data_IF_865053352524
#
_entry.id   IF_865053352524
#
_cell.length_a   1.000
_cell.length_b   1.000
_cell.length_c   1.000
_cell.angle_alpha   90.00
_cell.angle_beta   90.00
_cell.angle_gamma   90.00
#
_symmetry.space_group_name_H-M   'P 1'
#
loop_
_entity.id
_entity.type
_entity.pdbx_description
1 polymer ?
#
# COMPACT_ATOMS: atom_id res chain seq x y z
N UNK A 1 -16.06 24.51 53.21
CA UNK A 1 -15.45 25.04 51.49
C UNK A 1 -14.15 23.94 51.02
N UNK A 2 -14.20 23.81 50.19
CA UNK A 2 -13.64 22.91 49.06
C UNK A 2 -12.22 22.56 49.43
N UNK A 3 -12.47 21.32 49.44
CA UNK A 3 -11.18 20.22 49.36
C UNK A 3 -10.86 19.96 48.44
N UNK A 4 -9.84 20.40 47.56
CA UNK A 4 -8.45 20.23 46.65
C UNK A 4 -8.42 18.94 46.76
N UNK A 5 -8.84 17.89 45.24
CA UNK A 5 -8.28 16.55 45.02
C UNK A 5 -7.55 16.51 43.79
N UNK A 6 -6.13 17.00 44.17
CA UNK A 6 -4.66 16.55 43.19
C UNK A 6 -5.38 15.24 42.42
N UNK A 7 -5.55 15.01 41.27
CA UNK A 7 -6.17 13.89 40.46
C UNK A 7 -4.41 14.08 39.72
N UNK A 8 -3.79 12.74 40.18
CA UNK A 8 -2.52 12.87 39.25
C UNK A 8 -2.35 12.10 38.14
N UNK A 9 -1.40 12.39 37.21
CA UNK A 9 -0.69 12.18 35.89
C UNK A 9 -0.52 10.71 36.03
N UNK A 10 -1.33 9.77 35.19
CA UNK A 10 -0.48 8.48 34.60
C UNK A 10 0.06 8.36 33.29
N UNK A 11 1.54 8.83 33.38
CA UNK A 11 2.16 8.81 31.97
C UNK A 11 2.14 7.29 31.69
N UNK A 12 1.55 6.78 31.13
CA UNK A 12 2.25 5.10 30.43
C UNK A 12 2.21 5.84 28.64
N UNK A 13 3.82 5.42 28.54
CA UNK A 13 4.11 4.98 27.02
C UNK A 13 3.81 3.87 26.69
N UNK A 14 2.90 3.60 25.63
CA UNK A 14 2.91 2.72 24.75
C UNK A 14 2.66 2.99 23.40
N UNK A 15 4.37 2.21 22.55
CA UNK A 15 5.11 2.34 21.43
C UNK A 15 3.33 2.61 20.23
N UNK A 16 3.47 3.14 19.52
CA UNK A 16 2.89 3.28 18.42
C UNK A 16 1.41 3.93 18.12
N UNK A 17 1.04 5.07 18.02
CA UNK A 17 -0.17 5.88 17.89
C UNK A 17 -0.92 6.55 18.53
N UNK A 18 -0.70 8.08 18.63
CA UNK A 18 -1.05 9.27 19.51
C UNK A 18 -2.45 9.10 18.78
N UNK A 19 -3.22 8.68 19.25
CA UNK A 19 -4.72 8.92 19.27
C UNK A 19 -4.76 9.99 21.06
N UNK A 20 -4.48 11.12 20.97
CA UNK A 20 -5.29 11.76 22.36
C UNK A 20 -6.49 12.47 22.43
N UNK A 21 -7.41 11.07 22.39
CA UNK A 21 -9.20 11.21 22.68
C UNK A 21 -9.02 12.73 24.29
N UNK A 22 -9.05 13.56 24.24
CA UNK A 22 -9.44 14.65 25.14
C UNK A 22 -10.56 13.74 25.85
N UNK A 23 -10.58 12.93 26.98
CA UNK A 23 -12.14 12.80 27.60
C UNK A 23 -12.45 13.90 28.26
N UNK A 24 -13.24 14.66 27.53
CA UNK A 24 -14.19 15.90 28.10
C UNK A 24 -15.22 14.83 28.27
N UNK A 25 -15.78 14.94 29.42
CA UNK A 25 -17.51 14.99 30.26
C UNK A 25 -18.26 13.40 29.80
N UNK A 26 -18.36 12.84 30.47
CA UNK A 26 -18.58 11.47 30.74
C UNK A 26 -20.69 11.94 30.89
N UNK A 27 -20.78 12.45 31.03
CA UNK A 27 -22.44 13.31 31.06
C UNK A 27 -23.27 13.57 29.99
N UNK A 28 -23.24 13.26 28.91
CA UNK A 28 -24.49 13.90 27.95
C UNK A 28 -24.87 12.74 27.30
N UNK A 29 -26.08 12.38 27.26
CA UNK A 29 -26.49 11.20 26.21
C UNK A 29 -26.40 11.01 25.25
N UNK A 30 -26.40 11.85 24.48
CA UNK A 30 -25.99 11.54 22.91
C UNK A 30 -24.47 10.98 22.27
N UNK A 31 -23.70 10.78 23.14
CA UNK A 31 -22.41 10.33 22.71
C UNK A 31 -22.58 8.56 22.13
N UNK A 32 -23.41 8.46 22.29
CA UNK A 32 -24.18 7.09 21.62
C UNK A 32 -23.98 6.94 20.01
N UNK A 33 -24.87 7.91 19.67
CA UNK A 33 -24.76 8.62 18.24
C UNK A 33 -23.20 8.63 17.32
N UNK A 34 -22.31 9.03 18.82
CA UNK A 34 -21.09 9.82 17.82
C UNK A 34 -20.12 8.56 18.06
N UNK A 35 -20.09 7.96 18.52
CA UNK A 35 -19.64 6.13 18.96
C UNK A 35 -19.95 5.51 18.08
N UNK A 36 -21.17 5.23 17.57
CA UNK A 36 -21.88 4.45 16.75
C UNK A 36 -21.22 4.49 15.11
N UNK A 37 -21.10 6.00 14.80
CA UNK A 37 -20.53 6.96 13.66
C UNK A 37 -19.17 6.73 13.79
N UNK A 38 -18.63 6.83 14.50
CA UNK A 38 -17.19 6.29 14.72
C UNK A 38 -16.53 5.02 14.49
N UNK A 39 -17.31 4.04 14.94
CA UNK A 39 -17.03 3.18 14.58
C UNK A 39 -17.38 2.06 12.92
N UNK A 40 -18.32 3.21 12.38
CA UNK A 40 -18.44 3.15 11.09
C UNK A 40 -17.49 3.55 10.25
N UNK A 41 -16.26 4.57 10.75
CA UNK A 41 -15.42 5.34 9.86
C UNK A 41 -14.07 4.70 10.30
N UNK A 42 -13.75 3.26 10.90
CA UNK A 42 -12.39 3.12 11.09
C UNK A 42 -12.90 2.44 9.23
N UNK A 43 -12.18 3.09 8.29
CA UNK A 43 -11.74 2.59 7.11
C UNK A 43 -10.39 1.38 7.68
N UNK A 44 -10.87 0.42 7.56
CA UNK A 44 -9.96 -1.27 8.03
C UNK A 44 -9.05 -0.99 6.61
N UNK A 45 -7.80 0.00 7.14
CA UNK A 45 -7.11 -0.31 5.95
C UNK A 45 -6.39 -1.92 6.20
N UNK A 46 -7.20 -2.71 5.63
CA UNK A 46 -7.16 -4.39 5.67
C UNK A 46 -5.68 -4.06 5.30
N UNK A 47 -4.77 -5.22 6.34
CA UNK A 47 -3.23 -5.58 5.83
C UNK A 47 -3.76 -6.32 4.62
N UNK A 48 -2.46 -5.71 3.74
CA UNK A 48 -2.50 -5.77 2.52
C UNK A 48 -2.54 -6.69 1.82
N UNK A 49 -2.26 -8.18 2.96
CA UNK A 49 -2.56 -9.54 2.42
C UNK A 49 -1.68 -9.92 3.60
N UNK A 50 -2.42 -11.37 4.19
CA UNK A 50 -2.21 -12.09 5.11
C UNK A 50 -1.39 -13.18 5.13
N UNK A 51 -0.18 -13.26 4.19
CA UNK A 51 0.95 -14.48 3.97
C UNK A 51 0.59 -15.79 4.01
N UNK A 52 -1.08 -15.49 4.13
CA UNK A 52 -1.30 -16.84 3.81
C UNK A 52 -2.21 -17.14 2.66
N UNK A 53 -2.17 -18.78 1.84
CA UNK A 53 -2.65 -18.88 0.83
C UNK A 53 -4.04 -18.81 0.95
N UNK A 54 -5.03 -18.04 1.19
CA UNK A 54 -6.19 -17.76 1.25
C UNK A 54 -7.02 -17.69 0.19
N UNK A 55 -6.66 -17.98 -1.16
CA UNK A 55 -6.92 -17.62 -2.27
C UNK A 55 -7.57 -16.23 -2.94
N UNK A 56 -8.07 -15.48 -2.10
CA UNK A 56 -8.56 -14.28 -2.55
C UNK A 56 -7.63 -12.97 -2.52
N UNK A 57 -7.27 -13.50 -3.50
CA UNK A 57 -5.89 -12.54 -4.62
C UNK A 57 -6.40 -12.05 -6.33
N UNK A 58 -6.04 -10.89 -6.45
CA UNK A 58 -6.25 -10.49 -7.60
C UNK A 58 -5.42 -9.68 -8.48
N UNK A 59 -4.29 -10.60 -9.06
CA UNK A 59 -2.89 -10.58 -9.42
C UNK A 59 -2.92 -9.03 -10.53
N UNK A 60 -3.94 -8.85 -11.11
CA UNK A 60 -3.83 -7.56 -12.38
C UNK A 60 -4.08 -6.72 -11.56
N UNK A 61 -5.54 -6.73 -10.49
CA UNK A 61 -5.41 -5.84 -9.34
C UNK A 61 -4.14 -4.98 -8.86
N UNK A 62 -3.40 -5.83 -8.37
CA UNK A 62 -2.28 -5.57 -7.71
C UNK A 62 -1.22 -4.54 -8.55
N UNK A 63 -1.11 -5.33 -9.93
CA UNK A 63 -0.26 -4.42 -10.97
C UNK A 63 -0.65 -3.09 -11.22
N UNK A 64 -2.14 -2.74 -11.25
CA UNK A 64 -2.54 -1.71 -11.71
C UNK A 64 -2.73 -0.94 -10.25
N UNK A 65 -2.65 -1.38 -9.22
CA UNK A 65 -2.74 -0.14 -7.79
C UNK A 65 -1.29 0.01 -8.11
N UNK A 66 -0.28 -0.63 -8.55
CA UNK A 66 1.28 -0.10 -8.28
C UNK A 66 1.18 0.78 -9.60
N UNK A 67 0.84 0.69 -10.57
CA UNK A 67 0.79 1.69 -11.61
C UNK A 67 -0.06 3.36 -10.99
N UNK A 68 -1.10 3.33 -10.56
CA UNK A 68 -1.82 3.97 -9.37
C UNK A 68 -0.73 4.78 -8.42
N UNK A 69 -0.12 3.80 -7.70
CA UNK A 69 0.56 4.57 -7.13
C UNK A 69 2.38 5.30 -7.72
N UNK A 70 2.47 4.65 -8.98
CA UNK A 70 3.45 5.24 -9.54
C UNK A 70 3.02 6.77 -10.13
N UNK A 71 2.02 6.63 -10.75
CA UNK A 71 1.37 7.81 -11.05
C UNK A 71 0.90 8.78 -10.09
N UNK A 72 0.58 8.44 -8.71
CA UNK A 72 0.48 9.64 -7.43
C UNK A 72 1.57 9.98 -7.04
N UNK A 73 2.57 9.33 -7.13
CA UNK A 73 3.93 9.64 -7.28
C UNK A 73 4.68 10.58 -8.25
N UNK A 74 4.34 10.55 -9.45
CA UNK A 74 4.52 11.63 -10.47
C UNK A 74 3.73 13.09 -10.36
N UNK A 75 2.57 13.37 -9.72
CA UNK A 75 1.86 13.89 -9.53
C UNK A 75 2.15 14.62 -8.47
N UNK A 76 2.52 13.83 -7.05
CA UNK A 76 3.35 14.68 -6.11
C UNK A 76 4.56 15.20 -6.38
N UNK A 77 5.28 14.96 -7.46
CA UNK A 77 6.42 15.37 -8.05
C UNK A 77 5.79 16.76 -8.29
N UNK A 78 5.09 16.90 -9.74
CA UNK A 78 4.83 18.09 -10.37
C UNK A 78 4.49 18.94 -9.59
N UNK A 79 3.50 18.33 -8.51
CA UNK A 79 3.05 19.51 -7.25
C UNK A 79 4.20 19.90 -6.63
N UNK A 80 5.45 20.11 -5.98
CA UNK A 80 6.21 19.69 -5.64
C UNK A 80 6.89 21.55 -6.25
N UNK A 81 7.18 20.59 -7.17
CA UNK A 81 8.00 21.30 -8.57
C UNK A 81 7.26 23.35 -8.41
N UNK A 82 5.69 22.99 -8.81
CA UNK A 82 4.94 23.98 -8.96
C UNK A 82 5.14 24.97 -8.08
N UNK A 83 4.97 24.21 -6.64
CA UNK A 83 4.54 25.16 -5.29
C UNK A 83 5.80 25.52 -4.81
N UNK A 84 7.33 25.08 -5.45
CA UNK A 84 8.71 25.46 -4.84
C UNK A 84 9.10 26.78 -5.25
N UNK A 85 7.83 27.10 -6.81
CA UNK A 85 8.17 28.71 -7.73
C UNK A 85 7.49 29.43 -6.85
N UNK A 86 6.33 29.41 -6.08
CA UNK A 86 5.84 30.30 -5.17
C UNK A 86 6.05 30.23 -3.92
N UNK A 87 7.34 30.16 -3.33
CA UNK A 87 7.52 30.40 -1.70
C UNK A 87 8.07 31.88 -1.52
N UNK A 88 7.56 33.04 -2.14
CA UNK A 88 8.18 34.23 -1.36
C UNK A 88 7.66 34.18 0.11
N UNK A 89 8.32 35.00 0.66
CA UNK A 89 8.80 35.50 2.43
C UNK A 89 7.33 35.72 3.15
N UNK A 90 5.58 36.23 1.79
CA UNK A 90 4.55 36.45 3.05
C UNK A 90 3.50 35.28 2.86
N UNK A 91 4.23 34.43 2.48
CA UNK A 91 3.38 32.70 2.52
C UNK A 91 3.71 32.53 4.09
N UNK A 92 2.74 32.46 4.63
CA UNK A 92 2.55 32.43 6.23
C UNK A 92 3.13 30.18 6.49
N UNK A 93 3.73 29.79 5.67
CA UNK A 93 4.14 28.43 5.74
C UNK A 93 3.62 27.74 5.08
N UNK A 94 2.13 27.93 4.14
CA UNK A 94 1.16 26.91 3.81
C UNK A 94 1.81 26.18 2.49
N UNK A 95 2.45 27.01 1.91
CA UNK A 95 3.22 26.15 0.62
C UNK A 95 4.53 25.40 1.21
N UNK A 96 4.73 25.56 1.93
CA UNK A 96 5.96 24.99 2.75
C UNK A 96 5.29 23.55 3.06
N UNK A 97 4.20 23.61 4.30
CA UNK A 97 3.56 22.74 4.86
C UNK A 97 3.24 21.56 3.48
N UNK A 98 2.20 21.94 2.62
CA UNK A 98 1.83 21.60 1.38
C UNK A 98 3.06 20.59 0.49
N UNK A 99 4.10 21.28 0.75
CA UNK A 99 5.35 20.26 0.15
C UNK A 99 5.41 19.48 1.06
N UNK A 100 6.03 19.61 2.36
CA UNK A 100 6.42 18.93 3.07
C UNK A 100 5.02 17.08 2.89
N UNK A 101 3.92 17.01 2.69
CA UNK A 101 2.44 16.45 2.98
C UNK A 101 3.09 15.74 1.33
N UNK A 102 3.05 16.59 0.38
CA UNK A 102 3.47 15.64 -0.89
C UNK A 102 4.89 15.09 -1.01
N UNK A 103 5.63 15.28 -0.36
CA UNK A 103 7.19 14.66 0.05
C UNK A 103 6.75 13.77 0.87
N UNK A 104 6.03 13.07 1.98
CA UNK A 104 5.53 12.26 2.82
C UNK A 104 5.10 11.27 2.02
N UNK A 105 3.79 11.67 1.38
CA UNK A 105 2.68 10.72 0.12
C UNK A 105 3.62 10.18 -0.48
N UNK A 106 4.50 11.05 -1.10
CA UNK A 106 5.38 10.02 -2.36
C UNK A 106 6.22 9.31 -1.76
N UNK A 107 6.49 9.45 -0.66
CA UNK A 107 7.82 8.09 0.12
C UNK A 107 7.15 7.29 0.31
N UNK A 108 5.42 7.20 1.32
CA UNK A 108 4.37 6.21 1.21
C UNK A 108 4.33 5.72 0.33
N UNK A 109 3.77 5.53 -0.73
CA UNK A 109 3.76 5.02 -2.34
C UNK A 109 4.76 4.23 -2.38
N UNK A 110 5.95 4.85 -2.36
CA UNK A 110 7.52 4.41 -3.04
C UNK A 110 7.30 3.36 -1.93
N UNK A 111 7.43 3.16 -0.67
CA UNK A 111 7.32 2.46 0.55
C UNK A 111 6.35 0.84 0.30
N UNK A 112 5.09 1.26 -0.41
CA UNK A 112 3.97 0.42 -0.42
C UNK A 112 3.94 -0.39 -1.94
N UNK A 113 5.15 0.45 -3.00
CA UNK A 113 5.61 -0.49 -4.21
C UNK A 113 6.36 -1.49 -3.87
N UNK A 114 7.51 -0.66 -2.95
CA UNK A 114 8.60 -2.21 -2.39
C UNK A 114 8.18 -3.42 -1.49
N UNK A 115 7.12 -2.66 -0.76
CA UNK A 115 6.33 -4.01 0.29
C UNK A 115 5.60 -4.70 -0.62
N UNK A 116 4.75 -4.16 -1.91
CA UNK A 116 4.14 -5.18 -2.80
C UNK A 116 4.66 -5.85 -3.46
N UNK A 117 6.09 -5.86 -3.95
CA UNK A 117 7.13 -6.02 -4.94
C UNK A 117 8.04 -7.61 -3.88
N UNK A 118 8.22 -7.03 -2.51
CA UNK A 118 8.99 -8.14 -2.04
C UNK A 118 7.69 -9.07 -1.27
N UNK A 119 7.01 -8.69 -0.74
CA UNK A 119 6.06 -9.82 0.38
C UNK A 119 4.62 -10.54 -0.38
N UNK A 120 4.52 -9.87 -1.94
CA UNK A 120 3.63 -10.45 -2.77
C UNK A 120 4.27 -11.09 -3.67
N UNK A 121 4.86 -10.54 -4.54
CA UNK A 121 5.00 -10.78 -6.30
C UNK A 121 6.33 -12.10 -6.14
N UNK A 122 7.56 -11.34 -5.05
CA UNK A 122 8.80 -12.37 -4.94
C UNK A 122 9.03 -13.50 -3.96
N UNK A 123 7.60 -13.21 -3.04
CA UNK A 123 7.92 -14.61 -1.79
C UNK A 123 6.46 -15.46 -2.49
N UNK A 124 5.48 -14.52 -3.38
CA UNK A 124 4.42 -15.77 -3.09
C UNK A 124 4.34 -15.88 -4.86
N UNK A 125 4.81 -15.46 -6.02
CA UNK A 125 4.50 -15.38 -7.16
C UNK A 125 5.52 -16.28 -8.03
N UNK A 126 6.76 -15.48 -7.67
CA UNK A 126 8.24 -16.03 -8.35
C UNK A 126 8.61 -17.23 -7.57
N UNK A 127 8.80 -18.39 -8.74
CA UNK A 127 9.08 -19.30 -8.22
C UNK A 127 10.61 -19.97 -8.48
N UNK A 128 10.92 -20.35 -7.62
CA UNK A 128 12.41 -20.67 -8.05
C UNK A 128 12.62 -21.90 -8.55
N UNK A 129 13.50 -22.48 -9.80
CA UNK A 129 13.30 -23.62 -10.52
C UNK A 129 13.74 -25.15 -9.51
N UNK A 130 12.86 -25.89 -9.69
CA UNK A 130 12.94 -27.48 -8.85
C UNK A 130 14.84 -27.58 -9.35
N UNK A 131 15.25 -28.96 -8.20
CA UNK A 131 16.42 -29.31 -8.55
C UNK A 131 16.69 -29.85 -9.98
N UNK A 132 18.04 -29.78 -10.68
CA UNK A 132 17.97 -30.28 -11.99
C UNK A 132 17.40 -29.72 -13.14
N UNK A 133 16.51 -28.68 -12.79
CA UNK A 133 16.04 -27.24 -13.91
C UNK A 133 17.12 -27.38 -15.11
N UNK A 134 17.08 -27.54 -16.15
CA UNK A 134 17.82 -26.90 -17.45
C UNK A 134 17.61 -25.57 -16.88
N UNK A 135 18.76 -25.08 -17.91
CA UNK A 135 19.54 -23.31 -18.02
C UNK A 135 18.28 -22.57 -18.65
N UNK A 136 17.31 -22.62 -19.16
CA UNK A 136 16.46 -21.75 -19.75
C UNK A 136 15.48 -21.22 -18.15
N UNK A 137 15.01 -22.39 -17.71
CA UNK A 137 14.14 -22.37 -16.39
C UNK A 137 14.59 -21.70 -14.94
N UNK A 138 15.77 -21.20 -15.24
CA UNK A 138 16.64 -20.68 -14.33
C UNK A 138 16.84 -19.24 -14.85
N UNK A 139 17.41 -19.11 -16.60
CA UNK A 139 17.23 -17.90 -16.53
C UNK A 139 16.24 -17.06 -16.69
N UNK A 140 14.96 -17.34 -16.90
CA UNK A 140 13.85 -16.98 -16.36
C UNK A 140 13.01 -16.43 -15.20
N UNK A 141 13.27 -17.36 -14.54
CA UNK A 141 13.31 -17.24 -12.45
C UNK A 141 14.46 -15.58 -12.55
N UNK A 142 15.88 -15.73 -12.90
CA UNK A 142 16.83 -14.45 -12.78
C UNK A 142 16.03 -13.19 -13.75
N UNK A 143 15.42 -13.14 -14.70
CA UNK A 143 14.86 -12.48 -15.61
C UNK A 143 13.18 -11.52 -14.86
N UNK A 144 12.71 -12.81 -14.08
CA UNK A 144 11.44 -12.42 -13.30
C UNK A 144 12.35 -11.08 -12.25
N UNK A 145 12.96 -11.87 -11.19
CA UNK A 145 14.05 -11.44 -9.68
C UNK A 145 14.33 -10.16 -10.17
N UNK A 146 14.90 -9.93 -11.92
CA UNK A 146 15.40 -8.31 -12.05
C UNK A 146 14.41 -7.32 -12.70
N UNK A 147 13.32 -8.21 -13.12
CA UNK A 147 12.38 -7.15 -13.05
C UNK A 147 11.62 -6.77 -11.69
N UNK A 148 11.50 -7.35 -11.17
CA UNK A 148 10.65 -6.94 -9.99
C UNK A 148 11.81 -6.11 -8.92
N UNK A 149 13.12 -6.75 -9.41
CA UNK A 149 13.89 -5.56 -8.74
C UNK A 149 14.07 -4.31 -9.26
N UNK A 150 13.71 -3.92 -10.41
CA UNK A 150 13.60 -2.75 -11.21
C UNK A 150 12.54 -2.19 -10.24
N UNK A 151 11.14 -2.40 -10.80
CA UNK A 151 10.55 -1.71 -10.02
C UNK A 151 10.75 -1.21 -8.42
N UNK A 152 11.03 -1.95 -7.87
CA UNK A 152 11.52 -1.75 -6.11
C UNK A 152 12.75 -0.71 -6.10
N UNK A 153 13.45 -0.81 -6.74
CA UNK A 153 14.69 0.44 -7.22
C UNK A 153 14.29 1.62 -8.10
N UNK A 154 13.15 1.68 -8.47
CA UNK A 154 12.45 2.42 -9.37
C UNK A 154 11.40 3.38 -8.69
N UNK A 155 10.68 2.56 -7.49
CA UNK A 155 10.19 3.16 -6.53
C UNK A 155 10.78 3.94 -5.10
N UNK A 156 12.18 3.58 -5.03
CA UNK A 156 12.96 4.59 -4.13
C UNK A 156 13.56 5.11 -5.08
N UNK A 157 14.01 5.59 -6.03
CA UNK A 157 14.36 6.62 -7.11
C UNK A 157 13.46 7.67 -7.14
N UNK A 158 12.36 7.14 -7.70
CA UNK A 158 10.96 8.16 -7.39
C UNK A 158 10.57 8.95 -6.56
N UNK A 159 10.60 8.05 -5.44
CA UNK A 159 10.14 8.82 -4.55
C UNK A 159 11.35 9.88 -3.77
N UNK A 160 12.35 9.51 -4.29
CA UNK A 160 13.71 10.52 -4.28
C UNK A 160 14.03 11.56 -5.18
N UNK A 161 13.63 11.79 -5.93
CA UNK A 161 13.82 12.63 -7.12
C UNK A 161 12.81 13.30 -7.71
N UNK A 162 12.26 14.34 -7.95
CA UNK A 162 11.77 14.98 -8.65
C UNK A 162 11.58 14.97 -10.27
N UNK A 163 12.19 15.34 -10.69
CA UNK A 163 12.38 14.60 -12.31
C UNK A 163 11.05 13.73 -12.56
N UNK A 164 10.26 14.09 -13.77
CA UNK A 164 9.37 13.05 -14.04
C UNK A 164 10.14 11.75 -14.76
N UNK A 165 10.72 11.89 -15.40
CA UNK A 165 11.84 10.58 -15.76
C UNK A 165 11.95 9.93 -14.64
N UNK A 166 12.13 9.86 -13.52
CA UNK A 166 12.32 8.61 -12.56
C UNK A 166 11.08 8.10 -12.37
N UNK A 167 10.21 8.69 -11.96
CA UNK A 167 8.55 8.22 -12.15
C UNK A 167 8.02 7.28 -13.74
N UNK A 168 8.84 7.76 -14.83
CA UNK A 168 8.56 6.98 -16.15
C UNK A 168 9.37 5.94 -16.05
N UNK A 169 10.70 6.04 -15.25
CA UNK A 169 11.18 4.69 -15.85
C UNK A 169 10.73 3.88 -14.64
N UNK A 170 10.11 4.01 -13.76
CA UNK A 170 8.89 3.37 -12.27
C UNK A 170 7.73 2.64 -13.70
N UNK A 171 7.13 3.50 -14.01
CA UNK A 171 5.97 2.78 -14.75
C UNK A 171 6.16 1.89 -15.80
N UNK A 172 7.72 2.20 -16.30
CA UNK A 172 7.94 1.26 -17.66
C UNK A 172 8.50 0.27 -16.84
N UNK A 173 9.08 -0.28 -15.73
CA UNK A 173 9.34 -1.40 -15.09
C UNK A 173 7.65 -2.21 -14.50
N UNK A 174 6.98 -1.30 -14.04
CA UNK A 174 5.72 -2.12 -13.88
C UNK A 174 4.79 -2.48 -15.01
N UNK A 175 5.02 -1.94 -16.08
CA UNK A 175 4.63 -2.18 -17.82
C UNK A 175 5.00 -3.79 -18.24
N UNK A 176 6.67 -3.87 -17.91
CA UNK A 176 7.24 -4.91 -17.84
C UNK A 176 7.01 -6.40 -17.50
N UNK A 177 6.31 -6.31 -15.91
CA UNK A 177 5.49 -7.47 -16.07
C UNK A 177 4.26 -7.55 -15.79
N UNK A 178 3.40 -6.46 -16.45
CA UNK A 178 1.75 -6.65 -16.56
C UNK A 178 1.66 -8.20 -17.28
N UNK A 179 2.14 -7.98 -18.48
CA UNK A 179 1.72 -9.22 -19.27
C UNK A 179 1.58 -10.29 -18.83
N UNK A 180 2.46 -10.81 -17.62
CA UNK A 180 2.27 -11.72 -16.90
C UNK A 180 1.30 -11.92 -15.90
N UNK A 181 0.50 -11.26 -15.36
CA UNK A 181 -0.79 -10.90 -14.86
C UNK A 181 -1.98 -10.25 -15.50
N UNK A 182 -2.72 -10.59 -16.49
CA UNK A 182 -3.40 -10.23 -17.23
C UNK A 182 -4.56 -10.19 -16.67
N UNK A 183 -6.10 -9.08 -17.34
CA UNK A 183 -6.83 -9.22 -16.89
C UNK A 183 -7.67 -10.61 -16.93
N UNK A 184 -8.32 -11.24 -15.33
CA UNK A 184 -9.20 -12.18 -15.87
C UNK A 184 -10.24 -12.29 -16.77
N UNK A 185 -10.67 -13.20 -17.43
CA UNK A 185 -11.60 -13.42 -18.51
C UNK A 185 -12.88 -13.68 -17.74
N UNK A 186 -14.08 -12.30 -17.26
CA UNK A 186 -15.37 -12.69 -16.97
C UNK A 186 -14.73 -12.57 -15.48
N UNK A 187 -14.41 -11.49 -14.79
CA UNK A 187 -14.00 -10.82 -13.94
C UNK A 187 -15.35 -9.87 -13.15
N UNK A 188 -16.46 -10.09 -13.70
CA UNK A 188 -17.87 -9.69 -13.54
C UNK A 188 -19.15 -10.55 -13.13
N UNK A 189 -18.46 -11.72 -13.11
CA UNK A 189 -19.39 -13.22 -12.55
C UNK A 189 -19.80 -12.55 -10.57
N UNK A 190 -20.68 -12.52 -10.67
CA UNK A 190 -21.03 -12.36 -8.94
C UNK A 190 -20.53 -13.39 -8.63
N UNK A 191 -19.60 -13.23 -7.40
CA UNK A 191 -18.96 -13.66 -6.36
C UNK A 191 -20.01 -13.99 -5.42
N UNK A 192 -20.55 -15.66 -5.26
CA UNK A 192 -21.53 -15.91 -4.45
C UNK A 192 -20.93 -15.61 -2.89
N UNK A 193 -21.56 -15.67 -1.75
CA UNK A 193 -21.35 -15.66 -0.74
C UNK A 193 -20.32 -17.04 -0.04
N UNK A 194 -20.15 -17.82 -0.51
CA UNK A 194 -19.98 -19.36 -0.61
C UNK A 194 -18.14 -19.34 -0.93
N UNK A 195 -17.93 -18.74 -2.16
CA UNK A 195 -16.79 -18.93 -2.72
C UNK A 195 -15.36 -18.49 -2.16
N UNK A 196 -15.77 -17.66 -1.40
CA UNK A 196 -14.70 -17.37 -0.45
C UNK A 196 -14.56 -18.49 0.97
N UNK A 197 -15.47 -19.63 1.10
CA UNK A 197 -15.17 -20.45 2.06
C UNK A 197 -14.65 -21.62 1.37
N UNK A 198 -14.70 -21.66 0.07
CA UNK A 198 -13.95 -23.14 -0.46
C UNK A 198 -12.86 -23.35 -0.37
N UNK A 199 -12.64 -24.46 0.11
CA UNK A 199 -10.98 -25.36 0.74
C UNK A 199 -10.47 -25.52 -0.67
N UNK A 200 -9.04 -24.63 -0.38
CA UNK A 200 -8.46 -25.32 -2.13
C UNK A 200 -8.06 -26.57 -2.11
N UNK A 201 -8.45 -27.44 -3.58
CA UNK A 201 -7.99 -29.03 -3.52
C UNK A 201 -6.38 -28.86 -3.44
N UNK A 202 -5.83 -29.95 -2.80
CA UNK A 202 -4.19 -30.26 -2.35
C UNK A 202 -3.30 -30.20 -3.72
N UNK A 203 -3.28 -29.14 -4.15
CA UNK A 203 -2.79 -29.00 -5.20
C UNK A 203 -1.14 -27.49 -4.87
N UNK A 204 -0.86 -26.97 -5.89
CA UNK A 204 -0.29 -25.29 -5.70
C UNK A 204 -0.93 -24.52 -5.04
N UNK A 205 -0.89 -24.24 -3.68
CA UNK A 205 -2.00 -23.60 -2.74
C UNK A 205 -1.23 -21.90 -2.93
N UNK A 206 -0.61 -21.54 -4.21
CA UNK A 206 -0.52 -20.38 -4.73
C UNK A 206 -1.19 -19.73 -5.50
N UNK A 207 -1.79 -20.67 -6.23
CA UNK A 207 -2.86 -20.49 -7.20
C UNK A 207 -3.74 -19.66 -7.16
N UNK A 208 -4.10 -18.50 -7.63
CA UNK A 208 -5.51 -17.84 -6.69
C UNK A 208 -6.78 -18.65 -7.69
N UNK A 209 -7.45 -19.12 -7.30
CA UNK A 209 -8.84 -19.70 -7.51
C UNK A 209 -9.14 -20.77 -8.03
N UNK A 210 -9.73 -21.50 -7.76
CA UNK A 210 -10.52 -22.91 -9.18
C UNK A 210 -10.94 -22.19 -9.79
N UNK A 211 -10.34 -22.48 -11.40
CA UNK A 211 -11.31 -21.57 -12.09
C UNK A 211 -10.19 -20.83 -13.31
N UNK A 212 -9.12 -21.22 -12.84
CA UNK A 212 -8.05 -20.14 -13.82
C UNK A 212 -7.15 -21.23 -14.14
#
# INVERSE_FOLDING_TARGET
>A
MKNTTLAGIAVGTIAGGLLAVNVLDAAAPDVRSVIETARASIAVSLPAHCEIPCGIYDDHAEVERMRLDAMTMKKASAQIVALSKDVPVSSNGANLNTIARWAMIKEEHGRKLQHTVAWYFLTQRVKAPAAGSGDAAREKYHGQLAAFHRISVGAMKAAQDLDPAATDELLAAIDVIAPWYPAEKGAGAAITPEDHLALEEAGDVWRSRPGG
#
